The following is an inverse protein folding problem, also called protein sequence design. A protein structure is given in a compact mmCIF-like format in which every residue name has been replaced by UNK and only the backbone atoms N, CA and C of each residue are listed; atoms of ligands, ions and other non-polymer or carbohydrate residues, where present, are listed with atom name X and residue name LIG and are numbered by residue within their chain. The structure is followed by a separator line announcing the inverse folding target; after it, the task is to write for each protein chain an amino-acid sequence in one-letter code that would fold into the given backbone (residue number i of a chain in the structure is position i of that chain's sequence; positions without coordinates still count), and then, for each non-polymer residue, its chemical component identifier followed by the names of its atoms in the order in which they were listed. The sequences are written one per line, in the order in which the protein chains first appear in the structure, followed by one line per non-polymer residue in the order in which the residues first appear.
data_IF_894397866820
#
_entry.id   IF_894397866820
#
_cell.length_a   1.000
_cell.length_b   1.000
_cell.length_c   1.000
_cell.angle_alpha   90.00
_cell.angle_beta   90.00
_cell.angle_gamma   90.00
#
_symmetry.space_group_name_H-M   'P 1'
#
loop_
_entity.id
_entity.type
_entity.pdbx_description
1 polymer ?
#
# COMPACT_ATOMS: atom_id res chain seq x y z
N UNK A 1 -22.35 26.69 -50.02
CA UNK A 1 -21.09 25.32 -49.07
C UNK A 1 -20.32 25.96 -48.41
N UNK A 2 -21.09 26.45 -47.02
CA UNK A 2 -19.96 26.29 -46.04
C UNK A 2 -19.22 25.25 -45.58
N UNK A 3 -18.43 25.07 -45.71
CA UNK A 3 -17.23 23.98 -45.12
C UNK A 3 -17.31 24.11 -43.35
N UNK A 4 -18.27 23.00 -42.86
CA UNK A 4 -18.42 23.21 -41.23
C UNK A 4 -16.69 22.55 -40.81
N UNK A 5 -15.94 23.47 -40.32
CA UNK A 5 -15.06 23.40 -40.01
C UNK A 5 -14.81 22.53 -38.56
N UNK A 6 -15.00 21.76 -38.49
CA UNK A 6 -14.51 20.78 -37.74
C UNK A 6 -13.33 20.67 -36.81
N UNK A 7 -13.70 21.66 -35.22
CA UNK A 7 -12.53 22.36 -34.87
C UNK A 7 -12.05 21.25 -34.20
N UNK A 8 -10.54 20.96 -34.29
CA UNK A 8 -9.75 20.18 -33.82
C UNK A 8 -9.70 19.98 -31.88
N UNK A 9 -10.11 18.48 -31.49
CA UNK A 9 -9.91 18.54 -30.14
C UNK A 9 -10.14 18.99 -28.69
N UNK A 10 -11.46 19.07 -28.23
CA UNK A 10 -11.86 18.83 -27.14
C UNK A 10 -10.95 17.45 -26.66
N UNK A 11 -9.76 18.24 -26.24
CA UNK A 11 -9.39 17.59 -25.04
C UNK A 11 -9.69 17.71 -23.94
N UNK A 12 -10.71 16.98 -23.42
CA UNK A 12 -11.73 17.00 -22.22
C UNK A 12 -10.36 17.39 -21.17
N UNK A 13 -10.58 18.58 -20.42
CA UNK A 13 -9.84 18.87 -19.80
C UNK A 13 -9.94 17.90 -18.38
N UNK A 14 -9.26 17.10 -18.07
CA UNK A 14 -9.51 15.52 -16.68
C UNK A 14 -9.35 16.46 -15.64
N UNK A 15 -10.63 16.96 -15.24
CA UNK A 15 -10.65 17.83 -14.01
C UNK A 15 -9.99 16.58 -12.89
N UNK A 16 -8.73 17.35 -11.79
CA UNK A 16 -8.12 16.09 -11.05
C UNK A 16 -9.57 16.20 -9.82
N UNK A 17 -10.74 16.86 -9.96
CA UNK A 17 -11.38 16.95 -8.74
C UNK A 17 -12.62 15.51 -8.98
N UNK A 18 -13.05 15.14 -10.03
CA UNK A 18 -13.50 14.12 -10.93
C UNK A 18 -12.51 12.71 -10.11
N UNK A 19 -11.68 12.43 -10.05
CA UNK A 19 -11.31 11.52 -9.00
C UNK A 19 -10.77 11.47 -7.86
N UNK A 20 -11.75 12.86 -6.85
CA UNK A 20 -11.26 12.21 -5.54
C UNK A 20 -11.81 11.01 -4.57
N UNK A 21 -13.04 10.89 -5.38
CA UNK A 21 -13.86 9.50 -4.91
C UNK A 21 -13.13 8.22 -5.27
N UNK A 22 -11.89 8.20 -6.40
CA UNK A 22 -11.63 6.83 -7.25
C UNK A 22 -10.31 5.95 -6.43
N UNK A 23 -10.65 6.15 -5.34
CA UNK A 23 -9.34 4.93 -4.47
C UNK A 23 -9.94 4.06 -3.79
N UNK A 24 -8.94 2.80 -4.20
CA UNK A 24 -9.70 1.36 -3.96
C UNK A 24 -10.17 1.41 -2.37
N UNK A 25 -11.41 1.21 -1.92
CA UNK A 25 -11.87 1.02 -0.57
C UNK A 25 -11.58 -0.58 -0.05
N UNK A 26 -11.09 -0.51 1.20
CA UNK A 26 -10.86 -2.09 1.76
C UNK A 26 -10.94 -1.80 3.11
N UNK A 27 -11.41 -2.58 4.33
CA UNK A 27 -11.36 -2.55 6.05
C UNK A 27 -10.04 -2.82 6.13
N UNK A 28 -9.74 -1.62 7.11
CA UNK A 28 -8.76 -1.53 7.75
C UNK A 28 -8.03 -3.07 8.37
N UNK A 29 -8.96 -3.58 8.92
CA UNK A 29 -8.51 -4.71 9.49
C UNK A 29 -8.36 -6.43 8.22
N UNK A 30 -9.00 -6.15 7.27
CA UNK A 30 -8.72 -6.80 5.85
C UNK A 30 -7.57 -6.60 5.59
N UNK A 31 -7.28 -4.85 5.23
CA UNK A 31 -5.97 -4.92 4.77
C UNK A 31 -4.82 -5.40 5.45
N UNK A 32 -4.32 -5.54 6.81
CA UNK A 32 -3.86 -5.56 7.63
C UNK A 32 -3.25 -6.93 7.63
N UNK A 33 -4.50 -7.70 7.76
CA UNK A 33 -4.55 -9.31 7.61
C UNK A 33 -4.02 -9.86 6.19
N UNK A 34 -4.22 -9.07 5.53
CA UNK A 34 -3.59 -9.78 4.02
C UNK A 34 -2.48 -9.37 4.00
N UNK A 35 -1.86 -7.81 4.06
CA UNK A 35 -0.95 -7.63 4.20
C UNK A 35 0.33 -8.26 4.80
N UNK A 36 -0.02 -8.88 5.89
CA UNK A 36 0.89 -9.29 7.45
C UNK A 36 0.98 -11.21 6.55
N UNK A 37 -0.31 -11.55 5.97
CA UNK A 37 -0.40 -13.36 5.86
C UNK A 37 0.54 -12.96 4.59
N UNK A 38 0.44 -12.62 3.82
CA UNK A 38 1.02 -12.54 2.22
C UNK A 38 2.35 -11.88 2.27
N UNK A 39 2.99 -11.89 3.10
CA UNK A 39 4.24 -11.09 3.25
C UNK A 39 4.62 -10.05 2.38
N UNK A 40 3.61 -8.75 2.90
CA UNK A 40 3.75 -7.62 1.48
C UNK A 40 2.98 -7.45 0.38
N UNK A 41 2.69 -9.16 -0.13
CA UNK A 41 2.64 -8.75 -1.47
C UNK A 41 1.14 -8.47 -1.89
N UNK A 42 0.04 -8.51 -1.10
CA UNK A 42 -1.20 -7.60 -0.68
C UNK A 42 -1.27 -5.84 -0.59
N UNK A 43 0.21 -5.52 -0.14
CA UNK A 43 0.12 -4.25 -0.32
C UNK A 43 0.74 -3.34 -1.73
N UNK A 44 0.95 -4.60 -2.64
CA UNK A 44 1.23 -4.49 -4.23
C UNK A 44 0.46 -4.40 -4.66
N UNK A 45 -0.60 -5.36 -4.76
CA UNK A 45 -1.88 -5.40 -5.05
C UNK A 45 -2.54 -4.16 -4.76
N UNK A 46 -2.61 -3.54 -3.89
CA UNK A 46 -3.29 -2.40 -3.23
C UNK A 46 -2.84 -1.15 -3.43
N UNK A 47 -1.35 -0.89 -3.83
CA UNK A 47 -0.93 0.00 -4.44
C UNK A 47 -1.70 -0.02 -6.07
N UNK A 48 -1.57 -0.84 -7.11
CA UNK A 48 -1.67 -1.09 -8.48
C UNK A 48 -3.41 -0.45 -8.43
N UNK A 49 -4.26 -0.99 -7.27
CA UNK A 49 -5.55 -1.22 -6.99
C UNK A 49 -5.80 0.09 -7.22
N UNK A 50 -5.17 1.28 -6.17
CA UNK A 50 -5.52 2.78 -6.31
C UNK A 50 -4.77 3.44 -7.29
N UNK A 51 -3.33 3.09 -7.72
CA UNK A 51 -3.24 3.61 -9.11
C UNK A 51 -3.88 3.69 -10.29
N UNK A 52 -4.79 2.28 -10.75
CA UNK A 52 -5.29 2.22 -11.56
C UNK A 52 -6.50 2.57 -11.70
N UNK A 53 -7.32 3.03 -10.45
CA UNK A 53 -8.67 4.10 -10.46
C UNK A 53 -8.05 5.17 -10.58
N UNK A 54 -6.69 5.86 -10.17
CA UNK A 54 -6.63 7.00 -10.19
C UNK A 54 -6.13 7.39 -11.78
N UNK A 55 -5.47 6.51 -12.62
CA UNK A 55 -5.05 6.53 -13.72
C UNK A 55 -5.49 7.30 -15.35
N UNK A 56 -7.40 7.31 -14.88
CA UNK A 56 -8.22 8.05 -15.91
C UNK A 56 -8.17 9.58 -16.11
N UNK A 57 -8.01 9.57 -14.23
CA UNK A 57 -7.95 11.35 -13.59
C UNK A 57 -6.42 12.06 -13.71
N UNK A 58 -5.57 11.52 -14.56
CA UNK A 58 -4.27 11.84 -14.34
C UNK A 58 -3.53 12.18 -16.23
N UNK A 59 -3.49 13.43 -16.14
CA UNK A 59 -3.05 14.02 -17.33
C UNK A 59 -1.75 13.04 -18.44
N UNK A 60 -1.19 12.65 -17.58
CA UNK A 60 0.08 11.75 -17.83
C UNK A 60 -0.20 10.16 -17.82
N UNK A 61 0.06 9.25 -18.58
CA UNK A 61 -0.13 8.18 -18.86
C UNK A 61 0.78 7.18 -17.79
N UNK A 62 -0.03 6.33 -16.69
CA UNK A 62 0.61 6.16 -15.97
C UNK A 62 0.86 4.73 -15.65
N UNK A 63 1.96 3.71 -15.50
CA UNK A 63 1.27 2.26 -15.85
C UNK A 63 1.56 1.86 -14.11
N UNK A 64 -0.07 1.53 -13.73
CA UNK A 64 -0.57 1.11 -12.59
C UNK A 64 0.02 -0.09 -11.51
N UNK A 65 0.50 -0.80 -12.54
CA UNK A 65 1.48 -2.12 -12.24
C UNK A 65 2.39 -2.11 -11.57
N UNK A 66 3.41 -1.39 -12.49
CA UNK A 66 4.97 -0.77 -11.97
C UNK A 66 4.51 -0.43 -10.89
N UNK A 67 4.16 0.81 -10.38
CA UNK A 67 3.44 1.76 -9.26
C UNK A 67 3.40 0.80 -8.35
N UNK A 68 2.57 -0.32 -8.34
CA UNK A 68 2.74 -1.34 -7.47
C UNK A 68 3.55 -2.04 -6.87
N UNK A 69 4.14 -2.59 -7.68
CA UNK A 69 5.43 -3.36 -7.76
C UNK A 69 6.72 -2.32 -7.14
N UNK A 70 7.15 -1.41 -7.58
CA UNK A 70 7.91 0.10 -6.99
C UNK A 70 6.85 0.38 -6.09
N UNK A 71 6.35 0.34 -5.07
CA UNK A 71 5.77 1.15 -4.21
C UNK A 71 6.36 1.76 -3.74
N UNK A 72 7.34 1.77 -3.18
CA UNK A 72 8.87 2.03 -2.17
C UNK A 72 8.48 3.49 -2.67
N UNK A 73 9.03 3.81 -4.07
CA UNK A 73 9.21 4.96 -5.08
C UNK A 73 7.68 5.70 -5.02
N UNK A 74 6.55 4.86 -4.73
CA UNK A 74 5.22 5.82 -5.59
C UNK A 74 4.31 5.83 -4.10
N UNK A 75 5.55 5.69 -2.84
CA UNK A 75 4.00 5.76 -1.77
C UNK A 75 3.50 7.33 -1.45
N UNK A 76 4.92 7.97 -1.58
CA UNK A 76 4.56 9.50 -1.42
C UNK A 76 3.82 10.19 -2.33
N UNK A 77 3.98 9.96 -3.72
CA UNK A 77 3.17 9.96 -4.64
C UNK A 77 1.66 9.75 -4.16
N UNK A 78 1.29 8.92 -4.42
CA UNK A 78 0.16 8.38 -3.75
C UNK A 78 -0.74 9.33 -2.74
N UNK A 79 0.25 9.60 -1.12
CA UNK A 79 -0.23 9.77 -0.28
C UNK A 79 -0.12 11.63 -0.53
N UNK A 80 0.71 12.19 -1.50
CA UNK A 80 0.43 13.80 -1.64
C UNK A 80 -1.04 13.68 -2.41
N UNK A 81 -1.26 12.38 -2.95
CA UNK A 81 -2.56 12.67 -4.03
C UNK A 81 -3.84 12.44 -2.92
N UNK A 82 -3.89 11.83 -1.94
CA UNK A 82 -4.72 11.08 -1.45
C UNK A 82 -5.26 12.58 -0.46
N UNK A 83 -3.65 13.08 -0.01
CA UNK A 83 -4.15 14.40 0.78
C UNK A 83 -4.90 15.69 -0.06
N UNK A 84 -4.67 15.72 -1.46
CA UNK A 84 -5.04 16.71 -2.27
C UNK A 84 -6.59 16.56 -2.44
N UNK A 85 -7.14 15.40 -2.57
CA UNK A 85 -8.44 14.81 -2.33
C UNK A 85 -9.41 14.82 -1.28
N UNK A 86 -8.51 15.26 -0.09
CA UNK A 86 -8.58 15.16 1.28
C UNK A 86 -8.79 16.63 1.70
N UNK A 87 -8.39 17.55 1.08
CA UNK A 87 -8.15 19.04 0.74
C UNK A 87 -9.20 19.51 0.28
N UNK A 88 -9.75 18.93 -1.18
CA UNK A 88 -10.51 19.44 -1.76
C UNK A 88 -11.75 19.16 -1.31
N UNK A 89 -12.46 18.10 -0.65
CA UNK A 89 -13.56 17.40 -0.19
C UNK A 89 -13.51 18.36 1.22
N UNK A 90 -12.77 19.14 1.89
CA UNK A 90 -12.48 19.96 2.92
C UNK A 90 -13.00 18.78 4.20
N UNK A 91 -12.04 18.12 3.91
CA UNK A 91 -11.91 16.34 5.16
C UNK A 91 -10.81 17.13 5.91
N UNK A 92 -10.84 16.85 7.34
CA UNK A 92 -9.76 17.43 8.14
C UNK A 92 -8.84 16.22 8.17
N UNK A 93 -7.61 16.61 7.93
CA UNK A 93 -6.37 15.53 8.13
C UNK A 93 -5.86 15.65 9.46
N UNK A 94 -5.80 14.84 10.60
CA UNK A 94 -5.78 14.87 11.85
C UNK A 94 -4.30 14.71 11.98
N UNK A 95 -3.64 14.04 11.13
CA UNK A 95 -1.91 13.67 11.38
C UNK A 95 -1.48 14.10 9.82
N UNK A 96 -0.24 14.24 9.49
CA UNK A 96 0.14 14.35 8.17
C UNK A 96 0.81 12.84 7.32
N UNK A 97 0.07 12.76 6.01
CA UNK A 97 -0.61 11.60 5.27
C UNK A 97 1.02 11.28 5.07
N UNK A 98 1.78 12.34 4.68
CA UNK A 98 3.17 12.34 4.41
C UNK A 98 4.09 11.48 5.59
N UNK A 99 4.05 11.87 6.66
CA UNK A 99 4.88 11.21 7.62
C UNK A 99 4.17 9.22 7.58
N UNK A 100 3.17 9.02 7.56
CA UNK A 100 2.73 7.83 7.50
C UNK A 100 3.27 6.88 5.98
N UNK A 101 3.41 7.93 5.25
CA UNK A 101 3.92 7.33 3.81
C UNK A 101 5.70 7.09 3.77
N UNK A 102 5.75 8.15 4.96
CA UNK A 102 7.73 8.26 5.23
C UNK A 102 7.99 7.06 6.32
N UNK A 103 7.33 6.93 7.66
CA UNK A 103 7.05 5.65 8.25
C UNK A 103 7.28 4.30 7.46
N UNK A 104 6.29 3.88 6.85
CA UNK A 104 5.89 2.75 5.72
C UNK A 104 7.33 2.54 5.44
N UNK A 105 7.84 3.73 4.34
CA UNK A 105 8.85 3.39 3.45
C UNK A 105 10.16 2.85 4.31
N UNK A 106 10.34 3.73 5.49
CA UNK A 106 11.57 3.93 6.66
C UNK A 106 11.68 2.57 6.93
N UNK A 107 10.39 1.47 7.67
CA UNK A 107 10.82 1.03 8.52
C UNK A 107 10.78 -0.33 7.44
N UNK A 108 10.06 -0.18 6.19
CA UNK A 108 10.43 -1.22 4.99
C UNK A 108 12.03 -1.58 4.81
N UNK A 109 12.64 -0.06 4.33
CA UNK A 109 14.42 -0.57 4.34
C UNK A 109 14.59 -0.34 5.30
N UNK A 110 14.85 0.02 6.91
CA UNK A 110 15.61 -0.62 8.02
C UNK A 110 15.57 -1.94 8.01
N UNK A 111 14.20 -2.56 8.02
CA UNK A 111 13.74 -3.70 7.86
C UNK A 111 14.62 -4.87 7.25
N UNK A 112 15.06 -4.44 5.73
CA UNK A 112 15.73 -4.68 4.56
C UNK A 112 16.98 -4.86 5.05
N UNK A 113 17.66 -3.85 5.35
CA UNK A 113 18.88 -3.08 5.33
C UNK A 113 19.30 -4.06 6.91
N UNK A 114 18.52 -4.82 7.95
CA UNK A 114 19.08 -5.12 8.93
C UNK A 114 19.12 -6.56 8.75
N UNK A 115 18.24 -7.53 7.65
CA UNK A 115 18.12 -8.86 7.24
C UNK A 115 19.73 -8.97 6.44
N UNK A 116 19.98 -7.90 5.35
CA UNK A 116 21.03 -8.08 4.55
C UNK A 116 22.40 -7.98 5.01
N UNK A 117 22.25 -6.72 6.04
CA UNK A 117 23.61 -6.98 7.41
C UNK A 117 23.91 -8.10 7.81
N UNK A 118 22.64 -8.79 8.70
CA UNK A 118 23.01 -10.02 8.83
C UNK A 118 23.51 -11.22 7.57
N UNK A 119 22.77 -11.51 7.02
CA UNK A 119 23.01 -12.38 5.62
C UNK A 119 24.79 -12.23 5.34
N UNK A 120 25.17 -10.84 5.39
CA UNK A 120 26.70 -10.95 5.24
C UNK A 120 27.43 -10.88 6.23
N UNK A 121 27.15 -11.52 7.25
CA UNK A 121 28.30 -11.52 8.47
C UNK A 121 28.35 -10.08 9.01
N UNK A 122 27.88 -8.99 8.71
CA UNK A 122 28.39 -7.77 9.67
C UNK A 122 27.49 -7.10 11.17
N UNK A 123 25.96 -7.98 11.02
CA UNK A 123 25.65 -7.81 12.35
C UNK A 123 25.81 -9.13 12.29
N UNK A 124 24.91 -9.56 13.90
CA UNK A 124 24.69 -11.01 14.16
C UNK A 124 23.17 -11.45 13.49
N UNK A 125 23.34 -12.84 13.61
CA UNK A 125 22.08 -13.72 12.98
C UNK A 125 21.10 -12.96 13.33
N UNK A 126 20.27 -13.30 14.53
CA UNK A 126 19.57 -12.65 15.06
C UNK A 126 18.87 -11.38 15.17
N UNK A 127 19.68 -10.00 14.12
CA UNK A 127 18.96 -8.86 13.50
C UNK A 127 17.65 -9.10 12.42
N UNK A 128 18.09 -10.59 11.56
CA UNK A 128 16.74 -10.90 11.08
C UNK A 128 15.17 -10.75 11.74
N UNK A 129 15.47 -10.87 13.07
CA UNK A 129 14.17 -10.56 13.78
C UNK A 129 13.36 -9.11 13.73
N UNK A 130 14.73 -8.05 13.31
CA UNK A 130 14.04 -6.76 13.50
C UNK A 130 13.36 -6.72 12.11
N UNK A 131 13.87 -7.31 11.08
CA UNK A 131 12.91 -7.35 9.79
C UNK A 131 11.40 -7.25 10.29
N UNK A 132 11.32 -9.08 10.98
CA UNK A 132 9.84 -9.29 11.12
C UNK A 132 9.12 -8.10 11.77
N UNK A 133 9.63 -7.80 13.08
CA UNK A 133 9.39 -6.45 13.82
C UNK A 133 9.17 -5.31 13.09
N UNK A 134 10.25 -4.29 12.59
CA UNK A 134 9.70 -3.70 11.17
C UNK A 134 8.69 -4.41 10.37
N UNK A 135 8.93 -4.83 9.84
CA UNK A 135 7.62 -6.01 9.22
C UNK A 135 6.28 -5.48 9.68
N UNK A 136 5.85 -5.99 10.69
CA UNK A 136 4.47 -5.95 11.45
C UNK A 136 4.11 -4.45 11.98
N UNK A 137 5.50 -3.79 12.34
CA UNK A 137 5.36 -2.06 12.78
C UNK A 137 4.47 -1.51 11.50
N UNK A 138 5.29 -1.74 10.07
CA UNK A 138 4.73 -1.46 8.86
C UNK A 138 3.24 -1.43 8.58
N UNK A 139 2.66 -2.20 9.18
CA UNK A 139 1.26 -2.35 8.72
C UNK A 139 0.28 -1.22 8.87
N UNK A 140 1.25 -0.30 10.67
CA UNK A 140 -0.06 0.58 10.61
C UNK A 140 0.18 1.80 10.19
N UNK A 141 1.21 2.38 9.62
CA UNK A 141 1.07 3.42 8.96
C UNK A 141 0.32 3.14 7.36
N UNK A 142 0.48 1.56 6.76
CA UNK A 142 -0.07 1.56 5.84
C UNK A 142 -2.02 1.42 5.67
N UNK A 143 -2.11 1.09 6.99
CA UNK A 143 -3.88 0.97 7.39
C UNK A 143 -4.12 2.56 7.87
N UNK A 144 -3.29 3.73 8.07
CA UNK A 144 -3.62 5.18 7.86
C UNK A 144 -3.85 5.63 6.42
N UNK A 145 -2.91 5.20 5.53
CA UNK A 145 -3.45 5.70 3.95
C UNK A 145 -4.48 5.27 3.90
N UNK A 146 -4.96 4.17 3.85
CA UNK A 146 -6.09 3.23 4.13
C UNK A 146 -7.64 4.15 4.69
N UNK A 147 -7.41 4.33 5.94
CA UNK A 147 -8.16 5.16 6.11
C UNK A 147 -8.84 6.62 6.36
N UNK A 148 -7.67 7.15 5.59
CA UNK A 148 -7.77 8.07 4.74
C UNK A 148 -8.46 8.00 3.68
N UNK A 149 -8.50 6.84 2.56
CA UNK A 149 -9.15 6.42 1.57
C UNK A 149 -10.52 6.21 1.62
N UNK A 150 -10.95 5.84 3.02
CA UNK A 150 -12.26 5.53 3.35
C UNK A 150 -12.92 6.39 3.80
N UNK A 151 -11.85 7.42 4.80
CA UNK A 151 -13.12 8.70 4.76
C UNK A 151 -13.57 9.49 3.37
N UNK A 152 -12.73 9.58 2.45
CA UNK A 152 -12.65 10.24 1.16
C UNK A 152 -14.04 9.56 0.43
N UNK A 153 -14.35 8.58 0.74
CA UNK A 153 -15.43 7.43 0.42
C UNK A 153 -16.63 7.47 0.88
N UNK A 154 -17.00 8.11 2.03
CA UNK A 154 -17.85 8.59 2.96
C UNK A 154 -18.24 6.83 3.54
N UNK A 155 -16.81 6.27 3.59
CA UNK A 155 -17.11 5.00 4.56
C UNK A 155 -16.04 4.46 5.65
N UNK A 156 -15.84 5.39 6.80
CA UNK A 156 -15.17 5.61 7.76
C UNK A 156 -14.62 4.13 8.21
N UNK A 157 -16.02 3.11 8.08
CA UNK A 157 -15.33 2.12 9.08
C UNK A 157 -14.90 0.70 8.43
N UNK A 158 -14.81 1.38 6.60
CA UNK A 158 -14.47 0.72 5.46
C UNK A 158 -15.14 -0.97 4.98
N UNK A 159 -16.82 -0.58 5.08
CA UNK A 159 -17.94 -1.75 5.39
C UNK A 159 -17.89 -1.89 3.80
N UNK A 160 -17.49 -1.07 2.77
CA UNK A 160 -17.86 -1.62 1.10
C UNK A 160 -16.93 -2.71 1.03
N UNK A 161 -16.18 -2.82 1.70
CA UNK A 161 -14.88 -4.13 1.13
C UNK A 161 -14.44 -4.82 2.60
N UNK A 162 -15.20 -5.09 3.45
CA UNK A 162 -15.03 -5.72 4.50
C UNK A 162 -14.63 -6.80 4.80
N UNK A 163 -15.94 -7.51 4.05
CA UNK A 163 -15.96 -9.18 3.98
C UNK A 163 -14.47 -9.91 3.41
N UNK A 164 -14.16 -11.21 3.66
CA UNK A 164 -13.49 -11.84 2.76
C UNK A 164 -13.99 -13.06 1.87
N UNK A 165 -13.56 -12.66 0.52
CA UNK A 165 -13.69 -13.73 -0.47
C UNK A 165 -12.69 -14.84 0.20
N UNK A 166 -13.55 -15.83 -0.57
CA UNK A 166 -12.89 -17.26 -0.59
C UNK A 166 -11.47 -17.73 -1.02
N UNK A 167 -10.63 -16.67 -2.34
CA UNK A 167 -9.94 -15.91 -2.73
C UNK A 167 -8.38 -15.63 -1.59
N UNK A 168 -9.11 -14.87 -0.65
CA UNK A 168 -8.29 -13.86 0.06
C UNK A 168 -8.16 -15.46 1.56
N UNK A 169 -9.54 -15.96 1.64
CA UNK A 169 -8.74 -16.94 2.74
C UNK A 169 -7.66 -17.94 2.38
N UNK A 170 -8.36 -18.53 0.99
CA UNK A 170 -7.07 -19.32 1.10
C UNK A 170 -5.53 -18.73 0.67
N UNK A 171 -5.37 -17.53 0.31
CA UNK A 171 -4.19 -16.92 0.03
C UNK A 171 -3.52 -16.63 2.00
N UNK A 172 -4.63 -16.20 2.56
CA UNK A 172 -4.50 -16.15 4.19
C UNK A 172 -3.82 -17.38 4.61
N UNK A 173 -4.60 -18.64 4.52
CA UNK A 173 -3.96 -20.03 4.63
C UNK A 173 -2.40 -20.34 4.41
N UNK A 174 -2.09 -20.31 2.92
CA UNK A 174 -1.33 -19.98 2.20
C UNK A 174 0.02 -19.47 2.86
N UNK A 175 -0.07 -18.22 3.37
CA UNK A 175 0.63 -17.37 4.12
C UNK A 175 0.60 -17.61 5.34
N UNK A 176 -0.01 -18.12 6.52
CA UNK A 176 -0.19 -18.75 7.19
C UNK A 176 0.90 -19.68 7.44
N UNK A 177 0.59 -20.95 6.69
CA UNK A 177 1.92 -22.41 6.58
C UNK A 177 3.20 -21.69 6.24
N UNK A 178 3.09 -20.54 5.00
CA UNK A 178 4.71 -20.15 5.02
C UNK A 178 4.71 -19.51 6.79
N UNK A 179 4.73 -18.63 7.20
CA UNK A 179 4.43 -18.03 8.48
C UNK A 179 5.60 -18.93 9.51
N UNK A 180 4.46 -20.13 9.41
CA UNK A 180 4.67 -21.57 10.47
C UNK A 180 6.55 -21.68 10.22
N UNK A 181 6.90 -21.86 8.78
CA UNK A 181 8.09 -22.31 8.28
C UNK A 181 8.84 -21.26 8.63
N UNK A 182 8.57 -19.97 8.15
CA UNK A 182 9.59 -18.68 8.71
C UNK A 182 10.22 -18.63 10.22
N UNK A 183 9.12 -18.99 11.29
CA UNK A 183 9.19 -18.92 13.17
C UNK A 183 10.24 -20.41 13.01
N UNK A 184 9.86 -21.51 12.64
CA UNK A 184 11.09 -22.50 12.72
C UNK A 184 12.23 -22.48 12.17
N UNK A 185 12.39 -21.71 11.16
CA UNK A 185 13.39 -21.74 10.21
C UNK A 185 14.49 -20.63 11.09
N UNK A 186 13.66 -19.30 11.50
CA UNK A 186 14.31 -18.65 12.88
C UNK A 186 14.32 -19.01 14.10
N UNK A 187 13.98 -19.99 14.85
CA UNK A 187 14.37 -20.57 16.29
C UNK A 187 15.39 -21.76 15.91
N UNK A 188 15.80 -21.90 14.47
CA UNK A 188 16.54 -22.94 14.33
C UNK A 188 18.24 -21.50 14.24
N UNK A 189 18.12 -20.53 13.77
CA UNK A 189 19.04 -20.12 13.99
C UNK A 189 19.45 -19.18 14.96
N UNK A 190 18.74 -18.57 16.02
CA UNK A 190 18.71 -18.29 17.46
C UNK A 190 19.59 -19.52 18.21
N UNK A 191 18.90 -20.69 18.59
CA UNK A 191 19.92 -22.35 19.20
C UNK A 191 21.46 -22.38 18.77
N UNK A 192 22.05 -22.49 19.71
CA UNK A 192 23.51 -22.71 19.11
C UNK A 192 23.22 -24.52 19.17
N UNK A 193 24.41 -24.28 17.68
CA UNK A 193 24.44 -26.19 17.25
C UNK A 193 24.85 -27.10 18.60
N UNK A 194 24.07 -27.93 19.10
CA UNK A 194 24.62 -29.01 20.41
C UNK A 194 26.21 -29.28 19.66
#
# INVERSE_FOLDING_TARGET
MEAEMMQPNDIEEIDPASGDMAYFSVSNNKLRNLYLLTFGLYAIYWFYKNWQLQQPYMKKKIMPKMRGIFNIFFTHSLAKRIKASLTRQNQRENGSLLWFASLFVLFLILGNLASTLADRGIVPPYFKLIWIMLFYISSFPLVELQDKINLLKNDPFGQLNSHYSWINISIMVVGGILWLFGIVGSLAIISPPE
#
